data_IF_381616897709
#
_entry.id   IF_381616897709
#
_cell.length_a   1.000
_cell.length_b   1.000
_cell.length_c   1.000
_cell.angle_alpha   90.00
_cell.angle_beta   90.00
_cell.angle_gamma   90.00
#
_symmetry.space_group_name_H-M   'P 1'
#
loop_
_entity.id
_entity.type
_entity.pdbx_description
1 polymer ?
#
# COMPACT_ATOMS: atom_id res chain seq x y z
N UNK A 1 20.11 4.92 -2.23
CA UNK A 1 20.75 3.50 -1.82
C UNK A 1 19.69 2.82 -1.85
N UNK A 2 20.01 1.59 -2.49
CA UNK A 2 19.62 0.56 -2.91
C UNK A 2 19.62 -0.79 -1.50
N UNK A 3 18.71 -0.47 -0.59
CA UNK A 3 18.90 -1.75 0.41
C UNK A 3 19.40 -2.92 0.26
N UNK A 4 20.60 -3.33 0.25
CA UNK A 4 21.24 -4.44 -0.25
C UNK A 4 21.24 -4.74 1.46
N UNK A 5 20.35 -5.82 1.88
CA UNK A 5 20.84 -6.72 3.55
C UNK A 5 22.09 -7.11 3.30
N UNK A 6 23.35 -6.28 3.89
CA UNK A 6 24.69 -7.29 3.76
C UNK A 6 24.56 -8.17 5.18
N UNK A 7 23.86 -9.12 4.74
CA UNK A 7 24.11 -10.96 4.77
C UNK A 7 25.21 -11.40 4.17
N UNK A 8 26.19 -11.04 5.00
CA UNK A 8 27.69 -11.25 4.42
C UNK A 8 28.79 -11.94 5.35
N UNK A 9 28.28 -12.17 6.35
CA UNK A 9 29.21 -12.64 7.18
C UNK A 9 28.53 -14.37 7.99
N UNK A 10 29.69 -15.39 8.26
CA UNK A 10 28.85 -16.60 8.80
C UNK A 10 28.65 -16.45 10.37
N UNK A 11 28.26 -15.45 10.91
CA UNK A 11 27.47 -14.91 12.60
C UNK A 11 26.12 -14.66 12.06
N UNK A 12 25.27 -14.43 10.96
CA UNK A 12 23.91 -14.40 10.64
C UNK A 12 23.62 -15.56 10.20
N UNK A 13 22.46 -16.43 10.42
CA UNK A 13 21.72 -17.74 10.05
C UNK A 13 21.45 -17.76 9.14
N UNK A 14 21.08 -16.63 7.54
CA UNK A 14 21.89 -16.80 6.51
C UNK A 14 22.93 -16.61 5.91
N UNK A 15 23.66 -16.91 5.00
CA UNK A 15 24.55 -16.86 4.15
C UNK A 15 24.49 -16.16 2.85
N UNK A 16 24.21 -15.32 2.32
CA UNK A 16 23.87 -15.03 0.93
C UNK A 16 24.71 -15.71 -0.35
N UNK A 17 25.99 -16.18 -0.27
CA UNK A 17 26.92 -16.81 -1.05
C UNK A 17 26.46 -18.57 -0.90
N UNK A 18 26.16 -19.28 0.12
CA UNK A 18 26.34 -20.51 0.78
C UNK A 18 25.11 -20.91 0.39
N UNK A 19 23.93 -20.26 0.30
CA UNK A 19 22.33 -20.68 0.46
C UNK A 19 21.40 -20.91 -0.74
N UNK A 20 21.05 -22.29 -1.10
CA UNK A 20 20.57 -22.67 -1.69
C UNK A 20 19.52 -22.03 -2.52
N UNK A 21 19.43 -21.28 -3.84
CA UNK A 21 18.20 -20.96 -4.38
C UNK A 21 17.37 -21.34 -5.49
N UNK A 22 16.22 -22.12 -4.95
CA UNK A 22 15.14 -22.49 -5.68
C UNK A 22 13.96 -21.21 -6.35
N UNK A 23 14.28 -21.70 -7.98
CA UNK A 23 13.22 -21.42 -8.81
C UNK A 23 11.90 -22.06 -9.35
N UNK A 24 11.05 -21.18 -8.93
CA UNK A 24 10.01 -22.27 -9.36
C UNK A 24 8.79 -21.12 -9.65
N UNK A 25 9.71 -20.87 -10.38
CA UNK A 25 8.11 -19.18 -11.69
C UNK A 25 8.15 -19.95 -12.83
N UNK A 26 6.74 -19.95 -12.80
CA UNK A 26 5.89 -20.04 -14.02
C UNK A 26 5.98 -19.16 -15.03
N UNK A 27 6.20 -18.97 -15.60
CA UNK A 27 6.38 -17.39 -16.76
C UNK A 27 4.95 -17.48 -17.43
N UNK A 28 4.42 -16.66 -17.65
CA UNK A 28 3.08 -16.39 -18.25
C UNK A 28 3.30 -15.46 -19.98
N UNK A 29 3.30 -16.30 -21.11
CA UNK A 29 3.43 -16.06 -22.23
C UNK A 29 2.15 -14.42 -22.49
N UNK A 30 2.66 -13.43 -22.63
CA UNK A 30 2.11 -12.33 -23.16
C UNK A 30 1.06 -12.21 -23.56
N UNK A 31 0.84 -13.76 -25.12
CA UNK A 31 -0.51 -13.81 -25.93
C UNK A 31 -1.25 -14.50 -24.94
N UNK A 32 -0.98 -15.47 -23.91
CA UNK A 32 -1.94 -15.97 -23.39
C UNK A 32 -2.79 -15.07 -22.37
N UNK A 33 -2.24 -14.12 -21.75
CA UNK A 33 -2.33 -13.64 -21.02
C UNK A 33 -3.46 -11.69 -21.81
N UNK A 34 -3.23 -12.12 -23.05
CA UNK A 34 -4.24 -10.92 -23.64
C UNK A 34 -5.75 -11.03 -23.43
N UNK A 35 -6.17 -12.63 -23.39
CA UNK A 35 -7.47 -12.96 -23.12
C UNK A 35 -8.18 -12.29 -21.75
N UNK A 36 -7.44 -12.31 -20.60
CA UNK A 36 -7.88 -11.96 -19.33
C UNK A 36 -8.04 -10.39 -19.68
N UNK A 37 -7.57 -9.60 -19.72
CA UNK A 37 -7.33 -7.93 -20.24
C UNK A 37 -8.38 -7.68 -21.52
N UNK A 38 -9.15 -8.75 -22.29
CA UNK A 38 -9.75 -8.23 -23.15
C UNK A 38 -11.01 -8.83 -23.58
N UNK A 39 -11.58 -9.33 -22.46
CA UNK A 39 -12.95 -9.86 -22.22
C UNK A 39 -13.89 -9.00 -21.81
N UNK A 40 -14.75 -8.18 -22.27
CA UNK A 40 -15.77 -7.43 -21.81
C UNK A 40 -16.94 -7.99 -21.15
N UNK A 41 -16.78 -9.03 -19.88
CA UNK A 41 -17.70 -9.68 -19.00
C UNK A 41 -18.70 -8.76 -19.00
N UNK A 42 -20.03 -8.75 -19.77
CA UNK A 42 -20.91 -8.18 -19.01
C UNK A 42 -21.95 -9.32 -17.93
N UNK A 43 -21.09 -9.37 -17.44
CA UNK A 43 -22.20 -9.73 -15.79
C UNK A 43 -23.40 -8.90 -15.46
N UNK A 44 -24.58 -9.54 -15.80
CA UNK A 44 -25.41 -9.32 -15.01
C UNK A 44 -25.76 -9.14 -13.97
N UNK A 45 -26.51 -8.01 -12.62
CA UNK A 45 -25.89 -8.42 -11.22
C UNK A 45 -26.65 -9.70 -10.81
N UNK A 46 -26.92 -10.88 -10.77
CA UNK A 46 -26.94 -11.52 -10.05
C UNK A 46 -25.94 -13.09 -10.14
N UNK A 47 -25.00 -12.29 -10.47
CA UNK A 47 -23.75 -13.62 -10.63
C UNK A 47 -22.64 -12.81 -9.16
N UNK A 48 -22.84 -12.53 -8.02
CA UNK A 48 -22.47 -11.85 -7.36
C UNK A 48 -21.35 -12.45 -6.56
N UNK A 49 -21.77 -13.86 -6.28
CA UNK A 49 -20.84 -14.60 -5.49
C UNK A 49 -19.70 -15.49 -5.77
N UNK A 50 -19.17 -14.78 -6.79
CA UNK A 50 -17.79 -15.66 -7.08
C UNK A 50 -16.66 -14.72 -7.34
N UNK A 51 -16.58 -13.51 -7.25
CA UNK A 51 -15.93 -12.11 -7.41
C UNK A 51 -14.58 -12.09 -6.07
N UNK A 52 -13.34 -11.95 -6.64
CA UNK A 52 -12.76 -11.28 -5.34
C UNK A 52 -12.78 -10.54 -5.41
N UNK A 53 -13.75 -9.76 -4.70
CA UNK A 53 -14.06 -8.53 -4.05
C UNK A 53 -12.72 -7.93 -3.25
N UNK A 54 -11.96 -7.43 -3.65
CA UNK A 54 -10.79 -6.79 -3.21
C UNK A 54 -11.20 -5.23 -2.60
N UNK A 55 -11.56 -5.74 -0.89
CA UNK A 55 -11.95 -4.13 -0.51
C UNK A 55 -10.19 -3.59 -0.66
N UNK A 56 -10.11 -2.12 -0.17
CA UNK A 56 -8.96 -1.49 0.54
C UNK A 56 -9.43 -0.61 1.51
N UNK A 57 -8.56 -0.34 2.18
CA UNK A 57 -8.50 0.76 3.63
C UNK A 57 -7.84 1.30 3.53
N UNK A 58 -8.24 2.75 3.58
CA UNK A 58 -6.85 3.61 4.07
C UNK A 58 -7.44 4.47 4.86
N UNK A 59 -7.05 4.75 6.47
CA UNK A 59 -6.91 5.16 7.47
C UNK A 59 -5.85 6.47 7.86
N UNK A 60 -6.73 7.37 7.84
CA UNK A 60 -5.84 9.14 8.28
C UNK A 60 -6.69 9.74 9.25
N UNK A 61 -5.66 10.17 10.07
CA UNK A 61 -5.73 11.19 11.16
C UNK A 61 -4.46 12.71 11.16
N UNK A 62 -5.21 13.52 11.14
CA UNK A 62 -4.68 14.77 11.40
C UNK A 62 -3.64 15.00 12.30
N UNK A 63 -3.93 14.50 13.42
CA UNK A 63 -2.94 14.68 14.89
C UNK A 63 -1.88 13.77 14.34
N UNK A 64 -1.95 12.60 13.70
CA UNK A 64 -0.52 11.80 13.44
C UNK A 64 0.41 12.65 12.91
N UNK A 65 1.63 12.65 12.84
CA UNK A 65 2.89 13.41 12.16
C UNK A 65 2.91 12.34 10.80
N UNK A 66 2.83 13.04 9.58
CA UNK A 66 2.18 12.83 8.27
C UNK A 66 1.10 12.32 7.86
N UNK A 67 0.05 12.27 8.69
CA UNK A 67 -1.60 12.21 8.48
C UNK A 67 -1.17 10.21 8.35
N UNK A 68 -0.91 9.84 9.69
CA UNK A 68 -0.79 7.94 9.68
C UNK A 68 -0.71 7.82 11.07
N UNK A 69 -1.16 6.42 11.67
CA UNK A 69 -1.54 6.00 13.15
C UNK A 69 0.41 6.35 13.33
N UNK A 70 0.32 7.17 14.88
CA UNK A 70 1.07 7.42 15.23
C UNK A 70 2.29 6.46 15.70
N UNK A 71 1.72 5.27 16.12
CA UNK A 71 2.11 4.16 16.99
C UNK A 71 2.81 3.18 15.62
N UNK A 72 2.47 3.18 14.75
CA UNK A 72 3.24 2.41 13.25
C UNK A 72 4.07 3.43 12.66
N UNK A 73 4.06 4.74 13.30
CA UNK A 73 5.33 5.40 12.51
C UNK A 73 6.49 5.40 13.69
N UNK A 74 6.32 5.42 14.86
CA UNK A 74 7.16 5.51 15.62
C UNK A 74 8.03 4.06 15.35
N UNK A 75 7.31 2.77 15.81
CA UNK A 75 7.44 1.46 15.50
C UNK A 75 8.58 1.54 14.13
N UNK A 76 8.24 2.29 13.22
CA UNK A 76 8.95 2.32 11.77
C UNK A 76 10.03 2.80 11.62
N UNK A 77 9.93 3.93 12.62
CA UNK A 77 11.44 4.76 12.91
C UNK A 77 12.29 4.12 14.02
N UNK A 78 12.10 3.33 14.32
CA UNK A 78 13.06 2.09 15.63
C UNK A 78 13.54 1.30 14.83
N UNK A 79 12.83 0.27 13.79
CA UNK A 79 13.19 -0.32 13.09
C UNK A 79 14.26 -0.21 12.12
N UNK A 80 13.82 1.27 11.64
CA UNK A 80 14.84 1.82 10.57
C UNK A 80 16.15 2.42 10.99
N UNK A 81 15.83 2.91 12.27
CA UNK A 81 16.78 3.12 13.01
C UNK A 81 17.98 1.88 13.55
N UNK A 82 17.31 1.01 14.13
CA UNK A 82 18.07 -0.58 14.60
C UNK A 82 19.06 -0.77 13.34
N UNK A 83 18.29 -0.30 11.86
CA UNK A 83 19.02 -0.95 10.84
C UNK A 83 20.25 0.13 10.50
N UNK A 84 19.46 1.34 10.70
CA UNK A 84 21.16 2.72 10.46
C UNK A 84 21.96 2.16 11.35
N UNK A 85 21.82 1.90 12.94
CA UNK A 85 23.06 1.20 13.96
C UNK A 85 24.02 0.21 13.70
N UNK A 86 23.20 -1.16 12.84
CA UNK A 86 23.62 -2.11 12.30
C UNK A 86 24.58 -1.70 11.10
N UNK A 87 24.32 -1.06 10.86
CA UNK A 87 25.48 -0.61 9.20
C UNK A 87 26.26 0.02 9.39
N UNK A 88 26.22 1.22 10.40
CA UNK A 88 27.22 2.38 10.88
C UNK A 88 28.39 1.49 12.32
N UNK A 89 27.60 0.29 12.26
CA UNK A 89 28.52 -0.21 13.27
C UNK A 89 28.46 0.47 14.81
N UNK A 90 27.71 1.01 15.18
CA UNK A 90 27.49 1.73 16.30
C UNK A 90 27.50 1.08 17.28
N UNK A 91 26.49 -0.24 17.07
CA UNK A 91 25.67 -1.38 17.84
C UNK A 91 26.48 -2.75 17.05
N UNK A 92 27.94 -2.87 17.06
CA UNK A 92 28.50 -3.97 16.46
C UNK A 92 27.60 -5.38 16.89
N UNK A 93 27.19 -5.46 17.91
CA UNK A 93 26.37 -6.57 18.37
C UNK A 93 25.18 -7.09 17.83
N UNK A 94 24.57 -6.02 17.19
CA UNK A 94 23.11 -6.30 16.78
C UNK A 94 23.13 -7.33 15.57
N UNK A 95 22.18 -7.81 15.10
CA UNK A 95 21.91 -8.84 13.91
C UNK A 95 20.54 -8.07 13.39
N UNK A 96 20.61 -9.18 11.87
CA UNK A 96 19.99 -8.74 11.03
C UNK A 96 18.18 -8.57 10.93
N UNK A 97 18.12 -9.68 12.18
CA UNK A 97 16.56 -9.79 12.58
C UNK A 97 16.19 -8.94 14.04
N UNK A 98 14.92 -8.53 14.10
CA UNK A 98 14.30 -7.54 14.61
C UNK A 98 13.25 -7.31 14.97
N UNK A 99 12.47 -7.30 15.99
CA UNK A 99 10.80 -6.92 16.18
C UNK A 99 10.54 -5.52 16.93
N UNK A 100 9.82 -4.73 16.50
CA UNK A 100 9.47 -3.34 17.88
C UNK A 100 7.97 -3.51 17.67
N UNK A 101 7.93 -2.84 18.77
CA UNK A 101 6.18 -2.86 19.21
C UNK A 101 6.13 -1.26 19.79
N UNK A 102 5.18 -0.72 19.97
CA UNK A 102 4.79 -0.10 20.54
C UNK A 102 3.79 0.52 20.79
N UNK A 103 3.40 0.85 21.99
CA UNK A 103 1.83 0.79 22.67
C UNK A 103 1.62 2.01 23.10
N UNK A 104 0.39 2.79 22.34
CA UNK A 104 0.05 4.62 22.24
C UNK A 104 -0.91 4.52 23.29
N UNK A 105 -1.92 5.33 24.79
CA UNK A 105 -2.90 5.23 24.97
C UNK A 105 -3.20 6.09 23.63
N UNK A 106 -4.60 5.32 23.39
CA UNK A 106 -5.55 6.36 22.23
C UNK A 106 -6.79 6.90 23.04
N UNK A 107 -7.80 7.55 23.24
CA UNK A 107 -8.82 8.04 22.70
C UNK A 107 -9.65 8.03 21.44
N UNK A 108 -9.86 6.34 20.96
CA UNK A 108 -10.29 6.18 19.99
C UNK A 108 -9.87 5.86 18.92
N UNK A 109 -9.07 4.79 18.78
CA UNK A 109 -8.15 4.11 17.36
C UNK A 109 -9.11 3.13 16.52
N UNK A 110 -9.25 3.78 15.15
CA UNK A 110 -9.75 2.57 14.54
C UNK A 110 -8.71 2.76 12.76
N UNK A 111 -9.45 1.77 12.10
CA UNK A 111 -8.90 1.57 11.20
C UNK A 111 -9.27 0.02 10.12
N UNK A 112 -8.58 -0.60 9.43
CA UNK A 112 -8.96 -1.53 8.13
C UNK A 112 -7.86 -2.32 7.52
N UNK A 113 -8.12 -3.50 7.38
CA UNK A 113 -7.19 -3.90 5.50
C UNK A 113 -7.72 -4.90 5.30
N UNK A 114 -7.88 -5.11 4.31
CA UNK A 114 -8.65 -5.99 3.52
C UNK A 114 -7.69 -7.70 2.95
N UNK A 115 -6.66 -7.62 3.67
CA UNK A 115 -6.17 -8.34 3.17
C UNK A 115 -5.35 -8.96 2.04
N UNK A 116 -4.98 -7.99 1.30
CA UNK A 116 -4.12 -7.85 0.02
C UNK A 116 -2.95 -7.71 -0.21
N UNK A 117 -2.14 -8.41 -0.52
CA UNK A 117 -0.70 -7.98 -0.43
C UNK A 117 0.33 -7.30 -1.20
N UNK A 118 0.92 -6.27 -1.09
CA UNK A 118 1.57 -5.59 -2.05
C UNK A 118 2.89 -6.32 -2.94
N UNK A 119 4.06 -6.71 -2.48
CA UNK A 119 5.01 -7.03 -2.55
C UNK A 119 4.98 -8.21 -3.77
N UNK A 120 5.92 -8.26 -4.74
CA UNK A 120 6.27 -9.10 -5.51
C UNK A 120 4.68 -8.66 -6.85
N UNK A 121 3.72 -7.93 -6.56
CA UNK A 121 2.96 -7.56 -7.41
C UNK A 121 3.07 -6.54 -8.55
N UNK A 122 2.83 -6.65 -9.65
CA UNK A 122 3.05 -5.07 -10.68
C UNK A 122 2.00 -4.26 -10.82
N UNK A 123 2.22 -3.10 -10.66
CA UNK A 123 1.26 -2.10 -10.29
C UNK A 123 0.11 -2.61 -11.57
N UNK A 124 -0.27 -3.51 -12.52
CA UNK A 124 -1.68 -3.44 -13.14
C UNK A 124 -2.83 -4.18 -12.16
N UNK A 125 -2.16 -5.01 -10.83
CA UNK A 125 -2.44 -5.46 -9.47
C UNK A 125 -3.19 -4.48 -8.61
N UNK A 126 -4.47 -4.84 -8.89
CA UNK A 126 -5.75 -3.96 -7.89
C UNK A 126 -5.36 -3.49 -6.10
N UNK A 127 -5.03 -4.43 -5.84
CA UNK A 127 -4.19 -4.60 -4.30
C UNK A 127 -3.51 -3.90 -4.15
N UNK A 128 -2.61 -3.72 -4.92
CA UNK A 128 -1.66 -2.40 -5.20
C UNK A 128 -1.58 -1.42 -5.31
N UNK A 129 -2.31 -0.66 -6.63
CA UNK A 129 -2.77 0.28 -7.37
C UNK A 129 -3.98 0.90 -6.62
N UNK A 130 -4.83 0.47 -6.03
CA UNK A 130 -5.90 0.91 -5.46
C UNK A 130 -5.55 1.35 -4.05
N UNK A 131 -5.26 0.30 -3.54
CA UNK A 131 -4.27 0.84 -2.37
C UNK A 131 -3.52 2.08 -2.32
N UNK A 132 -2.80 2.46 -2.72
CA UNK A 132 -1.83 3.77 -3.42
C UNK A 132 -2.89 4.88 -3.51
N UNK A 133 -3.93 5.02 -4.31
CA UNK A 133 -5.24 5.65 -4.93
C UNK A 133 -5.78 5.81 -3.49
N UNK A 134 -6.59 5.22 -3.54
CA UNK A 134 -7.44 5.62 -1.63
C UNK A 134 -6.58 5.60 -0.72
N UNK A 135 -5.38 6.11 -0.77
CA UNK A 135 -4.56 6.27 -0.04
C UNK A 135 -4.08 7.88 -0.27
N UNK A 136 -4.04 8.06 -1.90
CA UNK A 136 -3.84 9.53 -2.24
C UNK A 136 -5.27 10.02 -2.28
N UNK A 137 -6.34 9.90 -2.22
CA UNK A 137 -7.57 10.27 -2.12
C UNK A 137 -8.03 11.05 -0.70
N UNK A 138 -7.02 9.50 0.47
CA UNK A 138 -7.95 10.07 1.60
C UNK A 138 -6.56 11.04 2.30
N UNK A 139 -5.44 11.01 1.59
CA UNK A 139 -4.62 12.25 1.92
C UNK A 139 -5.33 13.51 1.80
N UNK A 140 -5.39 13.65 0.44
CA UNK A 140 -6.07 14.66 0.12
C UNK A 140 -7.45 15.12 0.60
N UNK A 141 -8.09 14.81 0.87
CA UNK A 141 -9.46 14.65 2.20
C UNK A 141 -9.38 15.11 3.36
N UNK A 142 -8.06 14.93 4.04
CA UNK A 142 -7.50 15.73 5.41
C UNK A 142 -6.51 16.38 4.86
N UNK A 143 -5.83 16.57 3.80
CA UNK A 143 -5.17 17.92 3.65
C UNK A 143 -5.32 18.88 3.36
N UNK A 144 -6.85 19.11 2.61
CA UNK A 144 -7.53 20.02 2.45
C UNK A 144 -8.69 20.54 3.50
N UNK A 145 -8.18 19.86 4.76
CA UNK A 145 -9.16 20.32 5.52
C UNK A 145 -10.65 19.89 5.51
N UNK A 146 -11.45 18.70 4.59
CA UNK A 146 -12.37 18.11 4.35
C UNK A 146 -13.03 17.54 5.93
N UNK A 147 -12.08 16.56 6.00
CA UNK A 147 -12.63 16.14 7.44
C UNK A 147 -10.92 15.86 8.44
N UNK A 148 -10.94 16.17 9.56
CA UNK A 148 -9.82 15.49 10.82
C UNK A 148 -9.31 14.50 10.66
N UNK A 149 -9.90 13.26 9.93
CA UNK A 149 -10.19 11.65 9.62
C UNK A 149 -10.54 11.03 8.76
N UNK A 150 -10.25 10.30 7.93
CA UNK A 150 -10.93 9.89 6.76
C UNK A 150 -10.67 8.35 6.71
N UNK A 151 -11.93 7.33 6.76
CA UNK A 151 -11.21 5.64 6.23
C UNK A 151 -12.24 6.17 4.77
N UNK A 152 -11.52 5.39 3.71
CA UNK A 152 -11.87 5.06 2.34
C UNK A 152 -12.12 3.64 2.37
N UNK A 153 -12.77 2.84 1.20
CA UNK A 153 -13.01 2.21 0.56
C UNK A 153 -13.66 1.91 -0.84
N UNK A 154 -12.71 0.88 -1.50
CA UNK A 154 -12.74 1.05 -3.21
C UNK A 154 -12.82 -0.42 -2.72
N UNK A 155 -13.84 -1.13 -4.14
CA UNK A 155 -14.10 -2.76 -3.85
C UNK A 155 -14.30 -2.86 -5.72
N UNK A 156 -13.94 -3.46 -6.16
CA UNK A 156 -13.57 -3.94 -7.46
C UNK A 156 -13.71 -5.30 -8.03
N UNK A 157 -14.07 -5.40 -9.26
CA UNK A 157 -14.51 -6.88 -9.49
C UNK A 157 -13.69 -7.48 -10.72
N UNK A 158 -13.19 -8.72 -10.84
CA UNK A 158 -12.44 -8.99 -12.01
C UNK A 158 -13.36 -9.30 -13.24
N UNK A 159 -13.22 -8.50 -14.32
CA UNK A 159 -13.70 -8.31 -15.52
C UNK A 159 -14.57 -7.35 -15.28
N UNK A 160 -14.90 -6.22 -14.84
CA UNK A 160 -15.68 -5.17 -14.50
C UNK A 160 -14.70 -3.67 -14.44
N UNK A 161 -15.21 -3.05 -15.42
CA UNK A 161 -14.29 -1.56 -15.39
C UNK A 161 -14.34 -0.66 -14.55
N UNK A 162 -15.59 -0.51 -13.95
CA UNK A 162 -16.19 0.18 -12.79
C UNK A 162 -15.84 -0.07 -11.58
N UNK A 163 -15.86 0.84 -10.70
CA UNK A 163 -15.58 0.13 -9.60
C UNK A 163 -16.83 -0.08 -8.71
N UNK A 164 -17.08 -0.74 -7.91
CA UNK A 164 -18.59 -1.36 -7.74
C UNK A 164 -19.14 -0.56 -6.70
N UNK A 165 -17.71 0.06 -5.71
CA UNK A 165 -18.37 0.56 -4.87
C UNK A 165 -17.51 1.44 -4.27
N UNK A 166 -17.56 2.68 -3.74
CA UNK A 166 -16.08 3.89 -2.89
C UNK A 166 -17.46 3.78 -1.79
N UNK A 167 -16.88 3.90 -0.40
CA UNK A 167 -17.12 4.10 0.47
C UNK A 167 -16.44 5.24 1.55
N UNK A 168 -16.44 6.55 1.99
CA UNK A 168 -15.67 7.05 3.11
C UNK A 168 -16.40 7.52 3.98
N UNK A 169 -15.61 7.38 5.23
CA UNK A 169 -16.20 7.55 6.83
C UNK A 169 -14.86 8.69 7.19
N UNK A 170 -15.51 9.68 7.50
CA UNK A 170 -15.07 10.44 8.20
C UNK A 170 -15.01 10.88 10.09
N UNK A 171 -15.58 9.60 10.20
CA UNK A 171 -15.58 9.38 11.78
C UNK A 171 -15.73 10.51 12.40
N UNK A 172 -17.07 10.94 12.21
CA UNK A 172 -17.68 12.43 12.38
C UNK A 172 -17.21 13.78 12.30
N UNK A 173 -16.10 13.47 11.92
CA UNK A 173 -14.97 14.71 11.45
C UNK A 173 -14.89 15.27 10.67
N UNK A 174 -16.35 14.93 9.67
CA UNK A 174 -15.97 15.70 8.34
C UNK A 174 -16.51 17.40 8.35
N UNK A 175 -15.89 18.05 7.53
CA UNK A 175 -17.48 19.78 7.56
C UNK A 175 -17.82 19.44 6.58
N UNK A 176 -18.35 18.59 5.87
CA UNK A 176 -19.28 18.20 5.13
C UNK A 176 -19.79 16.70 5.13
N UNK A 177 -21.29 16.00 4.71
CA UNK A 177 -21.48 14.61 4.90
C UNK A 177 -20.66 13.88 3.87
N UNK A 178 -20.35 12.53 4.16
CA UNK A 178 -19.97 11.34 4.20
C UNK A 178 -19.70 11.49 2.36
N UNK A 179 -21.69 11.66 2.15
CA UNK A 179 -21.97 11.48 0.49
C UNK A 179 -20.91 12.50 -0.31
N UNK A 180 -21.44 13.58 0.33
CA UNK A 180 -20.38 14.71 -0.12
C UNK A 180 -19.20 14.43 -0.62
N UNK A 181 -18.17 13.95 0.29
CA UNK A 181 -17.02 13.88 0.40
C UNK A 181 -16.81 12.39 -0.94
N UNK A 182 -17.71 11.70 -0.61
CA UNK A 182 -17.46 10.68 -2.04
C UNK A 182 -17.62 11.26 -2.88
N UNK A 183 -18.69 12.11 -3.77
CA UNK A 183 -18.58 12.54 -4.64
C UNK A 183 -17.94 13.35 -5.56
N UNK A 184 -17.34 14.42 -4.28
CA UNK A 184 -15.81 14.93 -5.06
C UNK A 184 -14.92 13.70 -5.17
N UNK A 185 -14.50 12.79 -4.38
CA UNK A 185 -13.51 12.16 -4.88
C UNK A 185 -13.73 11.21 -6.05
N UNK A 186 -15.04 10.95 -6.50
CA UNK A 186 -15.47 10.07 -7.87
C UNK A 186 -15.33 11.45 -8.87
N UNK A 187 -15.57 12.70 -8.44
CA UNK A 187 -14.89 13.62 -9.83
C UNK A 187 -13.54 13.77 -9.64
N UNK A 188 -12.78 13.84 -8.31
CA UNK A 188 -11.42 13.81 -8.76
C UNK A 188 -10.58 12.54 -8.81
N UNK A 189 -10.77 11.45 -8.63
CA UNK A 189 -9.97 10.16 -8.85
C UNK A 189 -10.62 9.60 -9.71
N UNK A 190 -9.90 8.84 -10.60
CA UNK A 190 -10.35 7.66 -11.51
C UNK A 190 -9.93 6.59 -10.83
N UNK A 191 -10.99 5.52 -10.41
CA UNK A 191 -10.84 4.25 -9.91
C UNK A 191 -10.14 3.24 -10.61
N UNK A 192 -10.81 3.24 -11.96
CA UNK A 192 -10.83 2.14 -13.28
C UNK A 192 -9.53 1.35 -13.55
N UNK A 193 -9.45 0.36 -13.23
CA UNK A 193 -8.33 -0.45 -13.50
C UNK A 193 -7.50 -0.31 -14.78
N UNK A 194 -6.24 -0.41 -14.77
CA UNK A 194 -5.61 0.24 -15.98
C UNK A 194 -5.40 1.38 -15.83
N UNK A 195 -6.15 2.55 -15.57
CA UNK A 195 -5.65 4.27 -15.42
C UNK A 195 -4.41 4.05 -13.94
N UNK A 196 -5.30 3.87 -13.00
CA UNK A 196 -4.88 3.51 -11.63
C UNK A 196 -3.17 3.84 -11.64
N UNK A 197 -2.59 2.76 -12.75
CA UNK A 197 -1.24 3.10 -12.62
C UNK A 197 -0.07 4.38 -13.00
N UNK A 198 -1.26 4.97 -13.79
CA UNK A 198 -0.38 6.03 -14.46
C UNK A 198 -0.18 7.32 -14.21
N UNK A 199 -0.89 7.32 -13.01
CA UNK A 199 -1.06 8.80 -12.78
C UNK A 199 0.28 8.90 -11.16
N UNK A 200 0.25 7.59 -10.36
CA UNK A 200 1.15 7.65 -9.11
C UNK A 200 1.89 6.63 -8.93
N UNK A 201 2.62 5.76 -10.31
CA UNK A 201 3.96 5.10 -10.36
C UNK A 201 4.20 5.65 -12.04
N UNK A 202 5.26 6.43 -12.00
CA UNK A 202 5.78 6.24 -13.45
C UNK A 202 6.56 5.20 -13.74
N UNK A 203 5.70 4.65 -14.71
CA UNK A 203 5.96 3.65 -15.28
C UNK A 203 7.71 3.63 -16.01
N UNK A 204 8.41 4.21 -15.11
CA UNK A 204 10.00 3.72 -15.49
C UNK A 204 10.55 2.65 -15.02
N UNK A 205 10.13 1.57 -15.76
CA UNK A 205 10.88 0.65 -15.68
C UNK A 205 12.83 1.06 -15.57
N UNK A 206 12.99 1.93 -14.82
CA UNK A 206 14.38 2.38 -14.80
C UNK A 206 15.09 2.68 -13.29
N UNK A 207 13.73 2.85 -12.07
CA UNK A 207 14.09 2.85 -10.67
C UNK A 207 13.46 1.68 -10.41
N UNK A 208 14.42 1.02 -9.05
CA UNK A 208 13.77 0.16 -7.66
C UNK A 208 12.73 0.95 -7.35
N UNK A 209 12.18 1.33 -7.32
CA UNK A 209 10.94 2.39 -6.77
C UNK A 209 10.24 1.55 -5.63
N UNK A 210 9.85 0.16 -5.89
CA UNK A 210 8.72 -0.76 -5.07
C UNK A 210 10.01 -1.37 -3.81
N UNK A 211 11.53 -1.78 -4.64
CA UNK A 211 12.29 -2.68 -3.52
C UNK A 211 12.40 -1.30 -2.34
N UNK A 212 12.18 -0.18 -2.75
CA UNK A 212 12.29 0.83 -1.07
C UNK A 212 11.13 1.03 -0.20
N UNK A 213 10.20 0.40 -1.31
CA UNK A 213 8.52 -0.01 -0.23
C UNK A 213 8.37 -1.08 0.48
N UNK A 214 9.61 -2.35 0.48
CA UNK A 214 9.19 -3.40 0.75
C UNK A 214 9.68 -3.61 2.59
N UNK A 215 10.41 -2.56 3.40
CA UNK A 215 10.71 -2.39 4.54
C UNK A 215 10.43 -0.66 5.30
N UNK A 216 10.06 -0.71 6.16
CA UNK A 216 9.32 0.05 7.11
C UNK A 216 8.32 1.11 6.78
N UNK A 217 7.40 -0.17 5.86
CA UNK A 217 6.03 0.51 5.02
C UNK A 217 6.51 1.29 4.02
N UNK A 218 4.92 0.86 3.12
CA UNK A 218 4.86 1.75 1.97
C UNK A 218 4.08 3.15 1.77
N UNK A 219 3.87 3.86 2.96
CA UNK A 219 3.14 4.75 2.95
C UNK A 219 3.41 5.55 4.38
N UNK A 220 3.66 7.44 4.33
CA UNK A 220 3.87 8.10 5.39
C UNK A 220 5.34 8.80 4.95
N UNK A 221 5.73 8.16 4.27
CA UNK A 221 7.45 9.30 3.09
C UNK A 221 7.51 9.69 2.54
N UNK A 222 8.60 10.66 2.46
CA UNK A 222 9.06 12.02 1.64
C UNK A 222 9.54 11.61 1.05
N UNK A 223 10.16 10.49 0.50
CA UNK A 223 10.67 9.68 -0.94
C UNK A 223 9.87 10.85 -1.80
N UNK A 224 10.63 11.08 -2.89
CA UNK A 224 10.09 12.01 -4.17
C UNK A 224 9.30 10.69 -5.12
N UNK A 225 9.93 9.01 -5.18
CA UNK A 225 9.25 8.39 -5.76
C UNK A 225 8.00 7.78 -5.35
N UNK A 226 7.45 8.13 -4.31
CA UNK A 226 6.10 7.61 -3.37
C UNK A 226 5.00 8.88 -3.81
N UNK A 227 4.92 9.24 -4.84
CA UNK A 227 3.59 9.99 -5.26
C UNK A 227 2.28 9.89 -4.67
#
# INVERSE_FOLDING_TARGET
MTMELSANEKENDIEVKNHGVVRDTVRKDPETMVEIASCPININSCDFSLLLHFRVYNFFDSEGMRMNHRDLQISKKFDAHLTEVLKNGTCPWLRLDGKTQVTIEYYNNKGAHSGGTFSGKDPTKIDRSDAYMVRQASKNIVASGLARRCMMQVSSAIGVHEPLFGFVDSYDTGKIPNKEILHIVKENFDFKPGISPSTLISRGGGNNNFLKTVAYGHFGRDDPDFT
#
